data_IF_462367555446
#
_entry.id   IF_462367555446
#
_cell.length_a   1.000
_cell.length_b   1.000
_cell.length_c   1.000
_cell.angle_alpha   90.00
_cell.angle_beta   90.00
_cell.angle_gamma   90.00
#
_symmetry.space_group_name_H-M   'P 1'
#
loop_
_entity.id
_entity.type
_entity.pdbx_description
1 polymer ?
#
# COMPACT_ATOMS: atom_id res chain seq x y z
N UNK A 1 -45.27 20.94 29.12
CA UNK A 1 -44.47 19.76 27.90
C UNK A 1 -45.13 20.78 26.61
N UNK A 2 -46.11 21.96 26.24
CA UNK A 2 -46.36 22.23 25.21
C UNK A 2 -45.25 23.23 24.68
N UNK A 3 -44.89 24.29 25.72
CA UNK A 3 -43.45 24.96 25.61
C UNK A 3 -42.20 24.55 24.97
N UNK A 4 -41.36 23.06 25.47
CA UNK A 4 -40.51 22.24 24.73
C UNK A 4 -40.92 21.91 22.93
N UNK A 5 -42.29 21.11 22.88
CA UNK A 5 -42.47 20.78 21.51
C UNK A 5 -42.90 21.70 20.62
N UNK A 6 -43.00 23.02 21.07
CA UNK A 6 -43.06 23.95 20.06
C UNK A 6 -41.73 24.80 20.15
N UNK A 7 -40.71 24.97 20.53
CA UNK A 7 -39.37 25.03 20.76
C UNK A 7 -39.36 24.08 19.45
N UNK A 8 -38.87 22.56 20.29
CA UNK A 8 -38.24 21.72 18.99
C UNK A 8 -38.92 22.18 17.54
N UNK A 9 -40.08 22.10 17.44
CA UNK A 9 -40.68 22.66 15.83
C UNK A 9 -40.40 23.69 15.48
N UNK A 10 -39.99 24.81 16.11
CA UNK A 10 -39.53 26.06 15.81
C UNK A 10 -37.91 25.94 15.24
N UNK A 11 -37.45 24.70 15.67
CA UNK A 11 -35.88 24.43 15.66
C UNK A 11 -35.62 23.94 14.83
N UNK A 12 -36.71 22.56 14.29
CA UNK A 12 -37.01 22.01 12.78
C UNK A 12 -37.14 22.66 11.87
N UNK A 13 -37.89 23.61 12.24
CA UNK A 13 -38.35 24.55 10.48
C UNK A 13 -37.20 25.43 10.54
N UNK A 14 -36.31 25.96 11.29
CA UNK A 14 -35.47 26.86 10.99
C UNK A 14 -34.14 25.84 10.32
N UNK A 15 -33.73 25.09 10.90
CA UNK A 15 -33.11 24.03 10.07
C UNK A 15 -33.50 23.49 8.83
N UNK A 16 -34.30 23.05 8.33
CA UNK A 16 -34.79 22.72 7.01
C UNK A 16 -34.97 24.11 5.94
N UNK A 17 -35.23 25.07 6.54
CA UNK A 17 -34.55 26.69 5.72
C UNK A 17 -33.29 26.87 5.68
N UNK A 18 -32.28 25.82 6.68
CA UNK A 18 -30.88 26.85 6.14
C UNK A 18 -30.24 25.65 5.38
N UNK A 19 -29.47 26.21 3.81
CA UNK A 19 -28.86 25.54 3.01
C UNK A 19 -27.42 24.86 3.39
N UNK A 20 -28.16 23.71 3.74
CA UNK A 20 -26.34 22.54 4.02
C UNK A 20 -25.16 22.20 3.50
N UNK A 21 -24.16 22.90 3.21
CA UNK A 21 -23.05 22.68 2.44
C UNK A 21 -22.26 21.62 3.10
N UNK A 22 -22.38 20.38 2.60
CA UNK A 22 -21.42 19.16 2.42
C UNK A 22 -20.15 19.08 1.84
N UNK A 23 -18.76 19.62 2.83
CA UNK A 23 -17.76 19.22 1.67
C UNK A 23 -16.53 18.44 2.20
N UNK A 24 -16.80 17.25 1.50
CA UNK A 24 -16.00 15.93 1.56
C UNK A 24 -14.66 16.68 1.18
N UNK A 25 -13.76 16.26 2.23
CA UNK A 25 -12.26 16.59 2.16
C UNK A 25 -11.74 14.95 1.63
N UNK A 26 -10.50 15.55 0.56
CA UNK A 26 -10.08 14.61 -0.58
C UNK A 26 -9.58 13.37 0.26
N UNK A 27 -9.78 12.12 0.04
CA UNK A 27 -9.17 10.86 0.43
C UNK A 27 -8.01 10.45 -0.09
N UNK A 28 -7.23 9.97 0.65
CA UNK A 28 -6.21 8.78 0.30
C UNK A 28 -6.53 7.93 -0.59
N UNK A 29 -5.77 7.32 -1.85
CA UNK A 29 -6.00 6.95 -2.83
C UNK A 29 -5.16 5.30 -2.21
N UNK A 30 -5.27 4.56 -2.29
CA UNK A 30 -4.74 2.84 -2.52
C UNK A 30 -5.27 2.09 -3.55
N UNK A 31 -4.26 1.87 -4.68
CA UNK A 31 -4.83 1.15 -5.75
C UNK A 31 -4.31 -0.27 -5.57
N UNK A 32 -5.68 -0.94 -5.72
CA UNK A 32 -5.07 -2.88 -5.72
C UNK A 32 -5.54 -3.48 -6.74
N UNK A 33 -4.54 -4.37 -7.50
CA UNK A 33 -4.82 -5.11 -8.72
C UNK A 33 -4.04 -6.21 -8.69
N UNK A 34 -4.20 -7.40 -9.80
CA UNK A 34 -3.59 -8.66 -9.74
C UNK A 34 -2.64 -8.68 -10.74
N UNK A 35 -1.28 -8.94 -10.54
CA UNK A 35 -0.49 -9.63 -11.40
C UNK A 35 -1.18 -10.65 -12.15
N UNK A 36 -0.90 -11.10 -13.58
CA UNK A 36 -0.66 -12.03 -14.53
C UNK A 36 -0.04 -13.30 -13.90
N UNK A 37 -0.45 -14.11 -13.63
CA UNK A 37 0.58 -15.32 -13.49
C UNK A 37 1.56 -15.42 -13.76
N UNK A 38 1.54 -15.26 -15.26
CA UNK A 38 2.71 -15.58 -16.03
C UNK A 38 4.18 -14.61 -15.70
N UNK A 39 3.69 -13.42 -15.48
CA UNK A 39 4.52 -12.32 -14.74
C UNK A 39 5.01 -12.74 -13.45
N UNK A 40 4.09 -13.20 -12.66
CA UNK A 40 4.90 -14.03 -11.23
C UNK A 40 5.69 -14.43 -11.31
N UNK A 41 5.50 -16.00 -12.00
CA UNK A 41 6.44 -16.98 -12.70
C UNK A 41 7.62 -15.98 -13.04
N UNK A 42 7.79 -15.71 -14.22
CA UNK A 42 8.84 -14.22 -14.49
C UNK A 42 9.26 -13.90 -13.50
N UNK A 43 9.02 -13.12 -12.83
CA UNK A 43 9.62 -11.81 -11.83
C UNK A 43 10.15 -13.30 -10.68
N UNK A 44 9.41 -14.49 -10.18
CA UNK A 44 9.97 -15.49 -9.10
C UNK A 44 11.26 -16.19 -9.69
N UNK A 45 11.44 -16.08 -11.03
CA UNK A 45 12.53 -17.15 -11.62
C UNK A 45 13.49 -16.05 -11.50
N UNK A 46 13.67 -14.52 -12.44
CA UNK A 46 14.63 -13.74 -11.85
C UNK A 46 14.91 -13.38 -10.60
N UNK A 47 14.17 -13.72 -9.31
CA UNK A 47 14.59 -13.48 -8.26
C UNK A 47 15.46 -14.52 -7.78
N UNK A 48 15.06 -15.65 -7.85
CA UNK A 48 15.37 -17.12 -7.52
C UNK A 48 16.99 -17.35 -8.38
N UNK A 49 16.95 -16.83 -9.15
CA UNK A 49 18.81 -16.97 -9.44
C UNK A 49 19.28 -16.06 -9.30
N UNK A 50 18.32 -14.65 -9.60
CA UNK A 50 19.49 -13.22 -8.65
C UNK A 50 20.20 -13.86 -7.18
N UNK A 51 19.79 -14.85 -6.43
CA UNK A 51 19.29 -14.90 -5.02
C UNK A 51 21.27 -16.06 -5.22
N UNK A 52 21.07 -16.89 -6.14
CA UNK A 52 22.43 -17.25 -6.32
C UNK A 52 23.75 -16.68 -6.69
N UNK A 53 23.26 -15.62 -6.86
CA UNK A 53 24.35 -14.77 -7.17
C UNK A 53 25.77 -14.07 -6.16
N UNK A 54 26.78 -14.30 -6.57
CA UNK A 54 27.58 -14.22 -4.80
C UNK A 54 27.89 -12.48 -5.08
N UNK A 55 27.83 -11.69 -5.79
CA UNK A 55 27.68 -10.20 -5.74
C UNK A 55 26.26 -9.30 -5.83
N UNK A 56 25.32 -10.23 -5.43
CA UNK A 56 23.92 -9.93 -5.25
C UNK A 56 24.05 -8.19 -4.32
N UNK A 57 23.11 -7.42 -4.53
CA UNK A 57 23.24 -6.12 -3.32
C UNK A 57 22.51 -6.17 -2.56
N UNK A 58 22.49 -6.67 -1.15
CA UNK A 58 22.21 -6.82 -0.22
C UNK A 58 21.67 -5.22 0.74
N UNK A 59 20.14 -5.14 0.62
CA UNK A 59 19.75 -4.15 1.24
C UNK A 59 19.46 -4.05 3.13
N UNK A 60 19.79 -5.23 3.24
CA UNK A 60 19.56 -5.60 4.70
C UNK A 60 20.18 -4.92 5.99
N UNK A 61 21.18 -4.07 5.35
CA UNK A 61 22.22 -2.95 6.63
C UNK A 61 20.75 -1.92 6.34
N UNK A 62 20.38 -1.20 5.55
CA UNK A 62 19.48 -0.38 5.46
C UNK A 62 17.76 -0.55 6.12
N UNK A 63 17.74 -1.40 6.72
CA UNK A 63 16.57 -1.58 7.26
C UNK A 63 16.51 -1.33 8.82
N UNK A 64 15.65 -0.74 9.31
CA UNK A 64 15.41 -0.41 10.67
C UNK A 64 14.86 -2.25 11.21
N UNK A 65 14.05 -2.62 10.41
CA UNK A 65 13.74 -3.95 10.80
C UNK A 65 14.49 -5.23 11.07
N UNK A 66 13.71 -6.38 11.48
CA UNK A 66 14.45 -7.88 11.77
C UNK A 66 13.95 -8.21 10.65
N UNK A 67 15.12 -8.35 9.72
CA UNK A 67 15.13 -10.00 8.90
C UNK A 67 16.37 -10.58 9.16
N UNK A 68 15.74 -11.17 9.85
CA UNK A 68 16.93 -12.22 10.20
C UNK A 68 17.30 -13.65 9.67
N UNK A 69 16.26 -14.48 8.64
CA UNK A 69 16.45 -15.60 8.16
C UNK A 69 16.22 -15.19 6.69
N UNK A 70 15.60 -13.86 6.33
CA UNK A 70 14.98 -13.93 4.95
C UNK A 70 16.57 -12.89 4.74
N UNK A 71 16.22 -12.09 3.53
CA UNK A 71 17.23 -11.04 2.55
C UNK A 71 16.06 -10.37 2.33
N UNK A 72 16.42 -8.79 2.05
CA UNK A 72 16.29 -7.70 1.20
C UNK A 72 17.21 -7.60 -0.21
N UNK A 73 17.01 -7.62 -1.01
CA UNK A 73 17.69 -7.33 -2.60
C UNK A 73 17.66 -6.68 -3.19
N UNK A 74 18.56 -5.63 -3.63
CA UNK A 74 18.44 -4.41 -4.33
C UNK A 74 18.47 -5.28 -6.48
N UNK A 75 17.25 -4.94 -6.75
CA UNK A 75 17.37 -5.75 -7.95
C UNK A 75 17.78 -4.65 -9.19
N UNK A 76 18.33 -5.46 -10.30
CA UNK A 76 19.01 -4.52 -11.33
C UNK A 76 17.35 -4.20 -12.04
N UNK A 77 16.46 -3.46 -12.29
CA UNK A 77 15.23 -3.24 -12.62
C UNK A 77 15.96 -2.96 -13.81
N UNK A 78 16.68 -2.66 -14.71
CA UNK A 78 17.29 -2.33 -16.17
C UNK A 78 17.21 -3.95 -16.80
N UNK A 79 17.64 -5.47 -16.24
CA UNK A 79 17.24 -6.26 -16.78
C UNK A 79 16.18 -6.57 -17.48
N UNK A 80 16.36 -6.78 -18.44
CA UNK A 80 15.56 -7.55 -19.35
C UNK A 80 14.09 -8.08 -19.39
N UNK A 81 14.44 -9.34 -18.39
CA UNK A 81 13.13 -10.21 -17.95
C UNK A 81 12.12 -9.22 -16.66
N UNK A 82 12.58 -8.30 -16.10
CA UNK A 82 12.13 -6.74 -15.62
C UNK A 82 11.41 -6.13 -16.55
N UNK A 83 11.50 -6.01 -17.92
CA UNK A 83 10.90 -4.80 -19.38
C UNK A 83 9.14 -5.47 -18.86
N UNK A 84 8.59 -6.00 -18.82
CA UNK A 84 7.26 -6.21 -18.59
C UNK A 84 7.09 -5.64 -17.11
N UNK A 85 7.39 -6.57 -16.22
CA UNK A 85 6.96 -6.12 -15.04
C UNK A 85 7.11 -4.13 -14.60
N UNK A 86 8.27 -3.76 -14.80
CA UNK A 86 7.99 -2.09 -15.41
C UNK A 86 7.47 -1.41 -16.06
N UNK A 87 7.02 -1.95 -17.16
CA UNK A 87 5.82 -1.36 -18.14
C UNK A 87 4.65 -1.35 -17.18
N UNK A 88 4.38 -2.64 -16.57
CA UNK A 88 2.94 -2.66 -16.37
C UNK A 88 2.88 -2.02 -15.16
N UNK A 89 4.16 -1.49 -13.64
CA UNK A 89 3.80 -0.49 -12.63
C UNK A 89 3.74 0.66 -12.87
N UNK A 90 4.60 0.80 -14.00
CA UNK A 90 4.69 2.36 -14.63
C UNK A 90 3.05 2.60 -15.54
N UNK A 91 2.12 1.71 -15.80
CA UNK A 91 1.15 1.97 -16.31
C UNK A 91 0.11 2.13 -15.16
N UNK A 92 0.48 1.61 -14.22
CA UNK A 92 -0.27 1.35 -13.22
C UNK A 92 -0.21 3.03 -12.05
N UNK A 93 1.16 3.17 -11.94
CA UNK A 93 1.58 4.41 -12.01
C UNK A 93 1.11 5.68 -12.69
N UNK A 94 0.90 6.11 -13.54
CA UNK A 94 0.33 6.73 -14.40
C UNK A 94 -1.29 6.52 -14.23
N UNK A 95 -2.17 5.58 -14.09
CA UNK A 95 -3.81 5.65 -13.78
C UNK A 95 -3.63 6.10 -12.18
N UNK A 96 -2.87 5.71 -11.37
CA UNK A 96 -2.87 6.12 -9.85
C UNK A 96 -2.78 7.84 -10.31
N UNK A 97 -2.19 8.42 -10.73
CA UNK A 97 -2.29 9.94 -11.45
C UNK A 97 -3.20 10.67 -11.63
N UNK A 98 -3.46 10.03 -12.58
CA UNK A 98 -5.17 10.19 -13.38
C UNK A 98 -6.19 10.02 -12.20
N UNK A 99 -6.30 9.09 -11.85
CA UNK A 99 -7.69 9.01 -10.68
C UNK A 99 -6.84 9.68 -9.40
N UNK A 100 -6.37 10.15 -8.89
CA UNK A 100 -6.11 11.41 -8.04
C UNK A 100 -6.61 12.66 -8.31
N UNK A 101 -6.27 13.05 -9.92
CA UNK A 101 -6.53 14.33 -10.17
C UNK A 101 -8.15 13.74 -10.77
N UNK A 102 -8.78 13.30 -10.89
CA UNK A 102 -10.67 13.05 -11.47
C UNK A 102 -10.99 13.32 -10.14
N UNK A 103 -10.45 12.93 -8.77
CA UNK A 103 -10.94 12.85 -7.47
C UNK A 103 -11.30 14.41 -7.24
N UNK A 104 -10.58 15.29 -7.69
CA UNK A 104 -10.46 17.20 -7.48
C UNK A 104 -9.16 17.21 -6.90
N UNK A 105 -8.62 16.26 -6.83
CA UNK A 105 -6.98 16.63 -6.18
C UNK A 105 -6.18 17.74 -7.48
N UNK A 106 -5.10 18.95 -7.48
CA UNK A 106 -4.72 19.11 -8.17
C UNK A 106 -3.60 18.46 -8.86
N UNK A 107 -3.47 17.96 -9.61
CA UNK A 107 -1.99 17.60 -10.66
C UNK A 107 -1.83 18.57 -11.79
N UNK A 108 -0.43 19.09 -11.18
CA UNK A 108 -0.19 19.92 -12.61
C UNK A 108 0.41 19.40 -13.52
N UNK A 109 0.14 19.88 -14.53
CA UNK A 109 0.83 19.10 -16.15
C UNK A 109 0.71 17.42 -15.91
N UNK A 110 1.31 16.92 -17.45
CA UNK A 110 1.24 15.48 -17.69
C UNK A 110 2.47 15.26 -17.00
N UNK A 111 2.33 14.23 -16.56
CA UNK A 111 3.32 13.18 -16.00
C UNK A 111 4.23 11.95 -16.40
N UNK A 112 5.22 12.02 -16.59
CA UNK A 112 6.33 10.45 -16.95
C UNK A 112 6.38 10.07 -16.13
N UNK A 113 5.58 8.42 -15.86
CA UNK A 113 6.33 7.80 -14.78
C UNK A 113 7.29 6.42 -14.83
N UNK A 114 8.56 6.27 -14.37
CA UNK A 114 9.60 5.47 -14.74
C UNK A 114 10.19 4.84 -13.40
N UNK A 115 10.50 3.87 -13.36
CA UNK A 115 10.92 3.22 -12.04
C UNK A 115 12.16 3.38 -12.01
N UNK A 116 12.40 4.02 -10.44
CA UNK A 116 13.46 4.59 -9.74
C UNK A 116 13.99 3.08 -9.10
N UNK A 117 13.67 2.36 -8.35
CA UNK A 117 14.46 1.22 -7.11
C UNK A 117 13.53 0.17 -7.97
N UNK A 118 13.93 -1.07 -7.47
CA UNK A 118 13.18 -2.20 -7.08
C UNK A 118 13.92 -3.13 -6.46
N UNK A 119 13.36 -3.87 -5.95
CA UNK A 119 13.72 -5.00 -4.67
C UNK A 119 12.92 -6.17 -4.39
N UNK A 120 13.36 -7.21 -3.67
CA UNK A 120 12.96 -8.30 -3.43
C UNK A 120 12.85 -8.08 -1.87
N UNK A 121 11.76 -8.71 -1.52
CA UNK A 121 12.46 -9.15 0.24
C UNK A 121 11.44 -10.76 -0.36
N UNK A 122 12.51 -10.98 1.23
CA UNK A 122 12.23 -12.82 1.35
C UNK A 122 12.35 -13.09 2.98
N UNK A 123 11.10 -12.68 3.43
CA UNK A 123 10.60 -12.91 4.51
C UNK A 123 10.31 -14.37 5.08
N UNK A 124 10.97 -14.78 6.22
CA UNK A 124 10.70 -16.00 6.76
C UNK A 124 10.16 -16.01 8.55
N UNK A 125 9.63 -16.71 9.41
CA UNK A 125 9.39 -16.78 10.54
C UNK A 125 9.88 -16.04 11.41
N UNK A 126 9.10 -15.01 12.08
CA UNK A 126 9.16 -14.22 12.37
C UNK A 126 10.27 -12.36 11.96
N UNK A 127 10.23 -12.54 11.13
CA UNK A 127 10.63 -11.39 9.71
C UNK A 127 9.65 -10.51 9.95
N UNK A 128 10.12 -9.26 9.84
CA UNK A 128 9.17 -8.47 10.00
C UNK A 128 9.97 -6.79 9.23
N UNK A 129 9.02 -5.69 9.25
CA UNK A 129 9.64 -4.15 8.68
C UNK A 129 8.70 -3.20 9.50
N UNK A 130 9.35 -2.11 10.26
CA UNK A 130 8.95 -1.82 11.39
C UNK A 130 7.98 -0.55 10.30
N UNK A 131 7.39 0.31 10.74
CA UNK A 131 6.85 1.51 10.28
C UNK A 131 8.03 2.61 9.32
N UNK A 132 7.42 2.76 8.40
CA UNK A 132 8.33 3.26 7.57
C UNK A 132 7.82 3.82 6.09
N UNK A 133 8.58 4.69 5.16
CA UNK A 133 7.69 5.12 4.09
C UNK A 133 8.95 4.98 3.15
N UNK A 134 8.85 5.77 2.40
CA UNK A 134 9.97 5.42 0.65
C UNK A 134 10.43 7.48 0.20
N UNK A 135 11.22 6.90 0.24
CA UNK A 135 11.52 8.50 -0.98
C UNK A 135 11.79 8.23 -2.59
N UNK A 136 12.08 9.31 -3.38
CA UNK A 136 11.86 9.56 -4.69
C UNK A 136 12.83 10.35 -5.26
N UNK A 137 13.36 10.20 -6.32
CA UNK A 137 14.41 11.70 -6.87
C UNK A 137 13.43 12.71 -7.20
N UNK A 138 11.85 12.45 -7.23
CA UNK A 138 10.87 13.30 -7.80
C UNK A 138 10.12 13.72 -6.34
N UNK A 139 9.16 14.83 -6.56
CA UNK A 139 8.38 15.73 -5.16
C UNK A 139 6.96 14.39 -5.54
N UNK A 140 6.67 13.97 -6.09
CA UNK A 140 5.53 13.15 -6.62
C UNK A 140 5.64 11.57 -6.78
N UNK A 141 6.02 10.96 -5.68
CA UNK A 141 6.62 9.63 -5.82
C UNK A 141 5.34 8.55 -5.95
N UNK A 142 5.65 7.40 -6.00
CA UNK A 142 4.83 6.37 -6.22
C UNK A 142 5.29 5.40 -5.68
N UNK A 143 5.21 4.25 -4.66
CA UNK A 143 5.75 2.92 -3.98
C UNK A 143 4.37 1.84 -4.98
N UNK A 144 4.86 0.41 -5.22
CA UNK A 144 4.47 -0.29 -5.76
C UNK A 144 5.09 -1.31 -5.16
N UNK A 145 4.09 -2.66 -4.15
CA UNK A 145 3.93 -3.97 -3.68
C UNK A 145 3.23 -4.96 -4.44
N UNK A 146 4.19 -6.25 -4.46
CA UNK A 146 3.26 -7.05 -5.01
C UNK A 146 3.82 -8.33 -4.13
N UNK A 147 3.22 -9.36 -4.15
CA UNK A 147 3.20 -11.00 -3.15
C UNK A 147 3.16 -12.01 -4.53
N UNK A 148 4.97 -12.48 -4.54
CA UNK A 148 5.18 -13.26 -5.58
C UNK A 148 4.66 -14.47 -4.78
N UNK A 149 5.73 -14.90 -3.71
CA UNK A 149 5.04 -16.25 -2.70
C UNK A 149 4.26 -15.66 -1.58
N UNK A 150 3.47 -16.76 -1.00
CA UNK A 150 2.47 -16.20 0.42
C UNK A 150 2.52 -17.62 0.97
N UNK A 151 2.78 -17.66 2.14
CA UNK A 151 2.67 -18.74 3.45
C UNK A 151 1.44 -19.32 3.42
N UNK A 152 0.89 -20.83 3.20
CA UNK A 152 -0.93 -21.20 3.07
C UNK A 152 -1.18 -20.77 4.58
N UNK A 153 -0.46 -20.82 5.81
CA UNK A 153 -1.01 -20.09 7.05
C UNK A 153 -1.62 -18.20 7.16
N UNK A 154 -0.96 -17.58 6.05
CA UNK A 154 -1.37 -16.23 6.33
C UNK A 154 -2.99 -16.17 5.39
N UNK A 155 -3.35 -15.57 6.07
CA UNK A 155 -4.45 -15.09 5.72
C UNK A 155 -5.90 -16.43 5.91
N UNK A 156 -5.55 -17.03 6.32
CA UNK A 156 -6.94 -18.45 6.96
C UNK A 156 -7.13 -17.97 7.86
N UNK A 157 -7.14 -17.08 8.77
CA UNK A 157 -8.51 -16.83 9.82
C UNK A 157 -8.90 -16.16 8.71
N UNK A 158 -10.51 -16.30 9.40
CA UNK A 158 -12.08 -15.68 9.07
C UNK A 158 -12.16 -14.21 8.68
N UNK A 159 -11.33 -13.85 8.07
CA UNK A 159 -11.38 -11.94 7.39
C UNK A 159 -12.83 -11.95 6.98
N UNK A 160 -13.61 -12.55 6.75
CA UNK A 160 -15.33 -11.93 6.50
C UNK A 160 -15.87 -11.16 7.55
N UNK A 161 -15.41 -11.15 8.93
CA UNK A 161 -16.33 -9.77 9.97
C UNK A 161 -16.12 -8.77 9.59
N UNK A 162 -17.16 -7.90 9.13
CA UNK A 162 -16.95 -6.62 9.29
C UNK A 162 -16.61 -5.88 10.26
N UNK A 163 -16.54 -6.62 11.35
CA UNK A 163 -15.62 -5.99 12.49
C UNK A 163 -14.50 -6.47 13.05
N UNK A 164 -13.69 -6.67 11.88
CA UNK A 164 -12.37 -7.23 11.91
C UNK A 164 -11.49 -6.46 12.67
N UNK A 165 -11.03 -6.78 13.77
CA UNK A 165 -10.43 -5.80 14.42
C UNK A 165 -8.89 -6.74 14.72
N UNK A 166 -7.95 -5.61 14.62
CA UNK A 166 -6.19 -6.34 15.06
C UNK A 166 -6.29 -6.72 16.45
N UNK A 167 -7.11 -6.17 17.46
CA UNK A 167 -7.36 -6.51 18.67
C UNK A 167 -8.15 -7.95 18.98
N UNK A 168 -8.97 -8.28 18.14
CA UNK A 168 -9.64 -9.33 18.88
C UNK A 168 -9.35 -11.20 18.52
N UNK A 169 -8.43 -11.11 17.91
CA UNK A 169 -7.32 -12.45 17.79
C UNK A 169 -6.28 -12.59 17.78
N UNK A 170 -5.84 -12.96 18.06
CA UNK A 170 -3.97 -13.09 18.51
C UNK A 170 -3.42 -14.34 16.96
N UNK A 171 -2.73 -13.34 16.23
CA UNK A 171 -1.94 -13.58 15.01
C UNK A 171 -3.24 -13.32 13.56
N UNK A 172 -3.87 -12.81 13.82
CA UNK A 172 -4.40 -12.33 12.53
C UNK A 172 -4.38 -11.61 11.77
N UNK A 173 -3.42 -11.02 12.27
CA UNK A 173 -2.35 -9.75 11.03
C UNK A 173 -0.90 -10.65 10.62
N UNK A 174 -0.92 -11.33 11.43
CA UNK A 174 0.49 -12.13 10.51
C UNK A 174 1.02 -12.17 9.36
N UNK A 175 1.68 -11.76 8.99
CA UNK A 175 2.40 -11.30 7.51
C UNK A 175 1.33 -10.64 6.78
N UNK A 176 0.28 -9.70 7.46
CA UNK A 176 0.06 -8.71 6.76
C UNK A 176 0.63 -7.33 6.59
N UNK A 177 0.41 -6.14 5.55
CA UNK A 177 1.00 -4.82 5.48
C UNK A 177 -0.17 -3.72 6.24
N UNK A 178 0.26 -3.21 6.43
CA UNK A 178 -0.46 -2.52 7.32
C UNK A 178 -0.20 -0.36 6.80
N UNK A 179 -1.04 -0.03 6.66
CA UNK A 179 -0.76 1.45 6.10
C UNK A 179 -1.49 1.99 7.41
N UNK A 180 -0.78 3.22 7.61
CA UNK A 180 -1.04 4.04 8.77
C UNK A 180 -1.11 5.30 7.98
N UNK A 181 -2.82 6.13 7.97
CA UNK A 181 -2.65 7.64 7.32
C UNK A 181 -3.50 8.31 7.86
N UNK A 182 -3.36 8.61 9.66
CA UNK A 182 -3.86 9.25 10.73
C UNK A 182 -3.40 8.61 12.04
N UNK A 183 -3.64 8.66 13.18
CA UNK A 183 -3.10 8.76 14.45
C UNK A 183 -3.74 7.54 15.09
N UNK A 184 -5.02 6.67 14.33
CA UNK A 184 -5.49 6.01 15.09
C UNK A 184 -5.62 4.78 14.43
N UNK A 185 -5.27 3.46 14.64
CA UNK A 185 -6.39 2.00 14.29
C UNK A 185 -7.44 2.21 14.48
N UNK A 186 -8.56 2.93 15.26
CA UNK A 186 -9.42 2.00 15.80
C UNK A 186 -10.44 3.23 15.20
N UNK A 187 -11.84 2.44 14.84
CA UNK A 187 -12.92 3.42 14.77
C UNK A 187 -13.71 3.90 16.23
N UNK A 188 -13.79 4.82 16.31
CA UNK A 188 -14.71 5.33 17.52
C UNK A 188 -16.18 6.15 16.93
N UNK A 189 -17.60 5.29 16.82
CA UNK A 189 -18.49 5.61 16.15
C UNK A 189 -18.84 7.13 17.07
N UNK A 190 -18.96 6.70 18.46
CA UNK A 190 -19.39 7.63 19.44
C UNK A 190 -18.30 9.24 19.65
N UNK A 191 -16.92 8.88 19.00
CA UNK A 191 -16.28 10.40 18.76
C UNK A 191 -16.23 10.75 17.34
N UNK A 192 -17.37 10.07 16.21
CA UNK A 192 -17.32 10.57 14.90
C UNK A 192 -15.56 9.87 14.46
N UNK A 193 -15.01 9.42 15.05
CA UNK A 193 -13.15 9.22 14.52
C UNK A 193 -13.16 7.91 13.71
N UNK A 194 -12.78 8.18 12.56
CA UNK A 194 -12.85 7.20 11.42
C UNK A 194 -11.61 5.84 11.85
N UNK A 195 -11.93 4.54 11.45
CA UNK A 195 -10.46 4.41 10.96
C UNK A 195 -9.08 5.12 10.26
N UNK A 196 -7.93 4.97 10.55
CA UNK A 196 -6.96 5.74 10.05
C UNK A 196 -5.63 5.10 9.84
N UNK A 197 -6.04 3.51 9.55
CA UNK A 197 -5.20 2.97 9.17
C UNK A 197 -6.04 1.27 8.20
N UNK A 198 -5.36 1.09 7.93
CA UNK A 198 -5.98 -0.62 6.94
C UNK A 198 -4.66 -1.83 7.18
N UNK A 199 -5.46 -2.60 7.21
CA UNK A 199 -4.76 -4.09 7.09
C UNK A 199 -4.79 -4.67 5.60
N UNK A 200 -3.91 -5.08 5.15
CA UNK A 200 -4.40 -5.97 3.70
C UNK A 200 -3.69 -7.31 4.03
N UNK A 201 -4.02 -8.43 3.67
CA UNK A 201 -3.97 -9.84 3.62
C UNK A 201 -3.05 -9.86 2.04
N UNK A 202 -2.22 -9.97 2.16
CA UNK A 202 -1.15 -11.07 1.41
C UNK A 202 -1.81 -12.25 0.49
N UNK A 203 -1.53 -12.11 -0.65
CA UNK A 203 -2.25 -12.96 -1.98
C UNK A 203 -1.05 -12.76 -2.87
N UNK A 204 -0.74 -14.42 -3.55
CA UNK A 204 -0.39 -14.41 -4.37
C UNK A 204 -0.66 -13.65 -5.64
N UNK A 205 0.08 -12.92 -6.15
CA UNK A 205 0.02 -11.98 -7.49
C UNK A 205 -0.66 -10.82 -6.74
N UNK A 206 -1.50 -10.47 -5.80
CA UNK A 206 -1.67 -8.79 -5.24
C UNK A 206 -0.67 -8.12 -5.40
N UNK A 207 -1.04 -6.91 -6.12
CA UNK A 207 0.05 -5.79 -6.29
C UNK A 207 -0.93 -4.39 -5.98
N UNK A 208 -0.20 -3.56 -4.65
CA UNK A 208 -0.72 -2.28 -4.68
C UNK A 208 0.09 -1.32 -5.09
N UNK A 209 -0.49 -0.12 -5.33
CA UNK A 209 0.12 1.13 -5.74
C UNK A 209 -0.19 2.33 -4.63
N UNK A 210 0.43 3.30 -4.26
CA UNK A 210 0.36 4.15 -3.19
C UNK A 210 1.69 4.66 -3.54
N UNK A 211 1.23 6.58 -2.76
CA UNK A 211 1.96 7.57 -2.56
C UNK A 211 3.47 7.00 -1.91
N UNK A 212 4.51 7.44 -1.90
CA UNK A 212 6.06 6.91 -1.66
C UNK A 212 5.61 7.78 -0.28
N UNK A 213 5.78 8.39 0.23
CA UNK A 213 5.37 9.06 2.12
C UNK A 213 4.52 8.29 2.52
N UNK A 214 3.26 7.20 2.04
CA UNK A 214 2.27 6.59 2.87
C UNK A 214 2.94 5.63 4.16
N UNK A 215 3.03 6.12 5.09
CA UNK A 215 3.60 5.20 6.38
C UNK A 215 2.78 3.62 6.72
N UNK A 216 3.97 2.71 6.31
CA UNK A 216 3.45 1.49 6.20
C UNK A 216 4.37 0.46 6.62
N UNK A 217 3.51 -0.47 7.64
CA UNK A 217 4.24 -1.34 8.46
C UNK A 217 4.27 -3.53 7.59
N UNK A 218 4.88 -4.02 7.73
CA UNK A 218 4.81 -5.68 7.96
C UNK A 218 4.84 -6.39 9.21
N UNK A 219 4.07 -6.62 9.39
CA UNK A 219 3.65 -7.83 10.67
C UNK A 219 4.78 -9.12 10.32
N UNK A 220 5.13 -9.53 11.48
CA UNK A 220 5.82 -10.98 11.19
C UNK A 220 4.74 -12.46 10.66
N UNK A 221 5.67 -13.09 10.63
CA UNK A 221 4.29 -14.25 10.88
C UNK A 221 4.59 -15.60 11.40
N UNK A 222 4.54 -16.43 11.86
CA UNK A 222 4.58 -17.70 12.40
C UNK A 222 4.69 -18.97 11.07
N UNK A 223 5.57 -20.01 11.44
CA UNK A 223 5.49 -21.01 10.90
C UNK A 223 6.45 -20.86 9.94
N UNK A 224 6.82 -21.99 8.88
CA UNK A 224 7.16 -22.80 7.51
C UNK A 224 6.99 -22.00 6.72
N UNK A 225 7.70 -21.83 5.58
CA UNK A 225 7.31 -21.00 4.25
C UNK A 225 8.08 -19.31 4.21
N UNK A 226 8.13 -18.78 2.68
CA UNK A 226 8.49 -18.08 2.22
C UNK A 226 7.35 -16.81 2.17
N UNK A 227 7.53 -15.45 2.65
CA UNK A 227 6.82 -14.77 1.83
C UNK A 227 7.67 -14.05 1.03
N UNK A 228 7.35 -13.80 -0.10
CA UNK A 228 8.17 -13.14 -0.90
C UNK A 228 7.17 -11.97 -1.55
N UNK A 229 8.05 -10.87 -1.46
CA UNK A 229 7.54 -9.60 -2.19
C UNK A 229 8.92 -9.27 -3.38
N UNK A 230 8.01 -8.60 -4.57
CA UNK A 230 8.27 -7.20 -5.26
C UNK A 230 8.19 -6.35 -4.90
N UNK A 231 8.93 -4.89 -5.10
CA UNK A 231 8.78 -3.92 -4.75
C UNK A 231 9.76 -2.83 -5.62
N UNK A 232 8.89 -1.47 -5.75
CA UNK A 232 9.67 -0.83 -6.70
C UNK A 232 9.24 0.59 -6.15
N UNK A 233 10.08 1.78 -6.33
CA UNK A 233 9.42 3.47 -6.41
C UNK A 233 9.68 3.36 -7.78
N UNK A 234 8.84 4.62 -7.71
CA UNK A 234 8.58 5.37 -9.27
C UNK A 234 8.73 6.84 -9.15
N UNK A 235 9.48 6.90 -9.80
CA UNK A 235 9.12 8.81 -10.06
C UNK A 235 8.63 9.36 -11.42
N UNK A 236 7.97 10.15 -10.61
CA UNK A 236 7.10 10.90 -11.43
C UNK A 236 7.58 12.66 -12.09
N UNK A 237 7.99 12.20 -13.23
CA UNK A 237 8.56 13.28 -13.96
C UNK A 237 7.58 14.25 -14.76
N UNK A 238 7.84 15.90 -14.43
CA UNK A 238 7.06 16.69 -15.40
C UNK A 238 7.31 16.40 -16.77
N UNK A 239 6.61 16.00 -17.69
CA UNK A 239 6.48 15.73 -19.08
C UNK A 239 7.06 17.69 -19.46
N UNK A 240 8.08 17.56 -20.41
CA UNK A 240 8.34 18.46 -21.17
C UNK A 240 7.37 18.84 -22.35
N UNK A 241 7.03 20.16 -22.58
CA UNK A 241 7.01 20.16 -23.29
C UNK A 241 7.28 20.69 -24.76
N UNK A 242 6.91 19.42 -25.86
CA UNK A 242 8.13 19.28 -26.72
C UNK A 242 8.02 20.51 -27.12
N UNK A 243 9.50 21.78 -27.61
CA UNK A 243 9.69 22.86 -28.00
C UNK A 243 9.68 22.90 -30.07
#
# INVERSE_FOLDING_TARGET
MPLLQKQKRILLKAMQEQEVKTLILPALYLMETTMPENMVDSVNDYMDEYRKKKDRKSLKNNLVGQIKKGEQLLLDHTDERLTEYNQFICNLGAEYINQFGKSGNRVSGAKQVETDETWSVHSYDGDYNPLHDHGTKTTMGISTTAWTKVPKQIGTTNSSSPTYSLYNESGHADGCIVFQYGQTATTDSERLKPAQSIVITPEVGKLLVFPSWLQHMVYPFKGKGERRTIASNLNCWDMQEAA
#
